data_IF_202495925306
#
_entry.id   IF_202495925306
#
_cell.length_a   1.000
_cell.length_b   1.000
_cell.length_c   1.000
_cell.angle_alpha   90.00
_cell.angle_beta   90.00
_cell.angle_gamma   90.00
#
_symmetry.space_group_name_H-M   'P 1'
#
loop_
_entity.id
_entity.type
_entity.pdbx_description
1 polymer ?
#
# COMPACT_ATOMS: atom_id res chain seq x y z
N UNK A 1 26.18 12.32 -23.71
CA UNK A 1 26.36 12.99 -24.72
C UNK A 1 25.66 13.98 -26.11
N UNK A 2 24.68 14.78 -25.27
CA UNK A 2 24.49 16.36 -25.61
C UNK A 2 25.83 16.97 -26.09
N UNK A 3 26.61 17.37 -24.95
CA UNK A 3 28.02 17.92 -25.25
C UNK A 3 29.06 17.84 -25.71
N UNK A 4 28.85 16.59 -26.47
CA UNK A 4 29.41 15.66 -27.68
C UNK A 4 29.39 16.16 -28.71
N UNK A 5 28.15 16.94 -29.06
CA UNK A 5 27.40 17.03 -30.47
C UNK A 5 26.99 15.87 -31.10
N UNK A 6 26.66 14.89 -30.35
CA UNK A 6 26.51 13.70 -30.95
C UNK A 6 24.96 14.11 -31.71
N UNK A 7 23.75 14.50 -30.59
CA UNK A 7 22.90 14.93 -30.98
C UNK A 7 22.52 16.59 -31.13
N UNK A 8 21.93 17.21 -32.03
CA UNK A 8 21.55 18.61 -32.21
C UNK A 8 20.23 19.35 -31.03
N UNK A 9 19.97 18.33 -29.88
CA UNK A 9 19.11 18.82 -28.96
C UNK A 9 19.82 19.46 -27.69
N UNK A 10 19.34 20.57 -27.30
CA UNK A 10 19.82 20.69 -26.11
C UNK A 10 19.51 19.45 -24.90
N UNK A 11 19.80 19.77 -23.68
CA UNK A 11 19.62 18.83 -22.34
C UNK A 11 18.33 19.01 -22.37
N UNK A 12 18.20 20.05 -22.36
CA UNK A 12 16.53 20.59 -21.73
C UNK A 12 15.50 19.97 -22.82
N UNK A 13 15.65 19.80 -23.75
CA UNK A 13 14.98 19.13 -25.15
C UNK A 13 14.74 17.51 -25.07
N UNK A 14 16.01 17.22 -24.57
CA UNK A 14 15.88 15.65 -24.11
C UNK A 14 15.38 15.51 -22.76
N UNK A 15 15.07 16.17 -21.98
CA UNK A 15 14.28 15.95 -20.33
C UNK A 15 13.18 16.01 -20.84
N UNK A 16 12.53 17.03 -21.71
CA UNK A 16 11.35 16.43 -21.99
C UNK A 16 10.94 16.13 -22.86
N UNK A 17 11.54 15.49 -23.90
CA UNK A 17 11.10 14.10 -24.72
C UNK A 17 11.39 12.72 -23.63
N UNK A 18 12.17 12.91 -22.94
CA UNK A 18 11.96 11.56 -21.87
C UNK A 18 10.99 12.12 -20.88
N UNK A 19 10.08 12.80 -20.48
CA UNK A 19 9.16 13.07 -19.26
C UNK A 19 7.71 12.08 -20.68
N UNK A 20 7.92 13.09 -21.41
CA UNK A 20 6.93 12.46 -22.86
C UNK A 20 7.09 11.26 -22.81
N UNK A 21 7.73 10.47 -23.51
CA UNK A 21 8.05 9.46 -23.50
C UNK A 21 7.24 8.30 -22.03
N UNK A 22 8.08 8.54 -20.99
CA UNK A 22 7.48 7.97 -19.71
C UNK A 22 6.11 8.49 -19.72
N UNK A 23 5.39 9.55 -20.04
CA UNK A 23 4.15 9.67 -19.85
C UNK A 23 3.48 8.89 -20.77
N UNK A 24 3.37 8.64 -22.22
CA UNK A 24 3.22 7.75 -23.09
C UNK A 24 2.91 6.41 -22.62
N UNK A 25 4.34 5.92 -22.27
CA UNK A 25 4.46 4.27 -21.66
C UNK A 25 2.93 3.83 -20.28
N UNK A 26 3.54 5.08 -19.58
CA UNK A 26 2.30 5.12 -18.46
C UNK A 26 0.94 4.95 -18.80
N UNK A 27 0.46 6.03 -19.99
CA UNK A 27 -1.34 5.73 -20.44
C UNK A 27 -1.09 4.27 -21.05
N UNK A 28 0.10 3.91 -21.67
CA UNK A 28 -0.06 2.67 -21.98
C UNK A 28 -0.08 1.09 -21.33
N UNK A 29 -0.23 1.58 -19.72
CA UNK A 29 0.06 0.56 -18.71
C UNK A 29 1.33 -0.56 -18.74
N UNK A 30 2.59 0.14 -19.37
CA UNK A 30 3.53 -0.69 -19.37
C UNK A 30 4.50 -0.25 -18.59
N UNK A 31 4.60 0.16 -17.78
CA UNK A 31 5.05 0.31 -16.99
C UNK A 31 5.16 -0.45 -16.01
N UNK A 32 6.72 -0.94 -15.80
CA UNK A 32 6.49 -1.71 -14.38
C UNK A 32 6.23 -0.92 -12.88
N UNK A 33 5.37 -1.67 -12.15
CA UNK A 33 5.39 -1.00 -10.35
C UNK A 33 6.74 -1.63 -10.03
N UNK A 34 6.93 -0.24 -8.97
CA UNK A 34 7.85 -0.65 -7.81
C UNK A 34 7.61 -1.74 -7.14
N UNK A 35 8.38 -2.36 -7.63
CA UNK A 35 8.66 -3.67 -6.88
C UNK A 35 9.24 -3.20 -4.68
N UNK A 36 8.28 -3.73 -3.64
CA UNK A 36 8.55 -3.42 -2.13
C UNK A 36 10.40 -4.36 -2.15
N UNK A 37 10.67 -5.29 -3.12
CA UNK A 37 12.53 -6.16 -3.29
C UNK A 37 12.85 -5.32 -3.77
N UNK A 38 12.69 -4.20 -4.34
CA UNK A 38 13.61 -3.56 -5.54
C UNK A 38 14.55 -2.69 -4.30
N UNK A 39 15.43 -3.50 -3.97
CA UNK A 39 16.54 -2.91 -3.02
C UNK A 39 16.99 -1.50 -3.69
N UNK A 40 17.01 -0.35 -3.27
CA UNK A 40 17.34 0.65 -3.61
C UNK A 40 18.77 1.07 -4.77
N UNK A 41 18.87 -0.55 -4.90
CA UNK A 41 20.37 -0.16 -6.07
C UNK A 41 19.96 -0.33 -7.53
N UNK A 42 19.06 -1.30 -7.77
CA UNK A 42 18.80 -2.20 -9.36
C UNK A 42 18.41 -1.39 -10.56
N UNK A 43 17.83 -0.14 -10.16
CA UNK A 43 17.24 0.56 -10.69
C UNK A 43 18.29 1.80 -10.97
N UNK A 44 19.63 2.04 -10.73
CA UNK A 44 20.43 3.18 -10.79
C UNK A 44 22.12 1.94 -11.50
N UNK A 45 21.82 0.80 -11.20
CA UNK A 45 23.46 0.05 -11.64
C UNK A 45 23.19 -0.50 -13.12
N UNK A 46 22.25 0.00 -13.90
CA UNK A 46 21.83 0.01 -15.50
C UNK A 46 21.49 -1.59 -15.86
N UNK A 47 20.52 -1.50 -16.61
CA UNK A 47 20.76 -2.74 -17.71
C UNK A 47 21.95 -3.56 -17.81
N UNK A 48 22.05 -4.76 -17.54
CA UNK A 48 23.01 -5.70 -17.48
C UNK A 48 24.71 -5.52 -17.10
N UNK A 49 24.45 -4.67 -15.87
CA UNK A 49 25.80 -4.30 -15.28
C UNK A 49 26.35 -2.86 -16.11
N UNK A 50 25.71 -2.49 -16.75
CA UNK A 50 26.49 -1.65 -17.52
C UNK A 50 26.05 -0.09 -17.19
N UNK A 51 26.59 0.59 -16.02
CA UNK A 51 26.51 1.68 -15.45
C UNK A 51 25.92 2.77 -16.44
N UNK A 52 25.43 3.69 -16.23
CA UNK A 52 25.26 5.03 -16.60
C UNK A 52 26.11 5.91 -16.97
N UNK A 53 26.78 6.83 -18.14
CA UNK A 53 27.61 7.65 -18.39
C UNK A 53 26.31 8.66 -17.75
N UNK A 54 27.35 9.73 -16.63
CA UNK A 54 27.18 11.29 -15.94
C UNK A 54 26.12 11.23 -15.22
N UNK A 55 25.50 9.94 -14.92
CA UNK A 55 24.42 9.74 -13.41
C UNK A 55 24.41 10.73 -12.64
N UNK A 56 25.03 11.83 -12.59
CA UNK A 56 24.94 12.78 -11.41
C UNK A 56 24.93 14.23 -11.96
N UNK A 57 24.02 13.90 -13.31
CA UNK A 57 23.84 15.14 -13.78
C UNK A 57 22.23 15.68 -13.32
N UNK A 58 21.81 16.93 -13.50
CA UNK A 58 20.77 17.54 -12.67
C UNK A 58 19.30 17.03 -13.37
N UNK A 59 19.69 16.66 -14.75
CA UNK A 59 19.12 16.82 -15.70
C UNK A 59 18.32 15.26 -15.87
N UNK A 60 19.51 13.95 -15.62
CA UNK A 60 19.56 12.79 -15.35
C UNK A 60 18.94 11.87 -14.13
N UNK A 61 19.11 12.85 -12.85
CA UNK A 61 18.63 12.59 -11.68
C UNK A 61 17.12 13.04 -11.73
N UNK A 62 16.37 14.12 -12.50
CA UNK A 62 15.46 14.55 -12.91
C UNK A 62 14.58 13.37 -13.46
N UNK A 63 15.24 12.90 -14.57
CA UNK A 63 14.04 11.93 -15.26
C UNK A 63 14.06 10.97 -14.06
N UNK A 64 15.16 10.09 -13.73
CA UNK A 64 14.72 9.40 -12.44
C UNK A 64 13.92 9.34 -11.62
N UNK A 65 13.93 10.37 -11.15
CA UNK A 65 12.85 10.96 -10.13
C UNK A 65 11.11 10.67 -10.87
N UNK A 66 11.39 11.66 -12.27
CA UNK A 66 9.82 11.62 -12.86
C UNK A 66 9.47 9.73 -12.88
N UNK A 67 10.25 8.72 -13.20
CA UNK A 67 10.22 7.45 -13.65
C UNK A 67 9.54 7.14 -12.35
N UNK A 68 10.69 7.61 -11.17
CA UNK A 68 9.95 6.40 -9.95
C UNK A 68 8.83 6.76 -9.54
N UNK A 69 8.41 8.28 -9.32
CA UNK A 69 6.91 8.87 -9.57
C UNK A 69 6.23 7.74 -10.16
N UNK A 70 5.95 7.92 -11.54
CA UNK A 70 4.95 7.33 -12.24
C UNK A 70 4.92 5.91 -12.37
N UNK A 71 6.50 5.24 -11.59
CA UNK A 71 6.30 3.87 -11.03
C UNK A 71 5.51 3.38 -9.87
N UNK A 72 5.30 4.56 -8.94
CA UNK A 72 4.50 4.47 -8.11
C UNK A 72 3.41 4.55 -7.96
N UNK A 73 2.77 5.57 -8.61
CA UNK A 73 1.87 6.11 -9.07
C UNK A 73 1.15 4.85 -9.75
N UNK A 74 1.91 4.23 -10.23
CA UNK A 74 1.57 2.98 -11.24
C UNK A 74 0.82 1.63 -10.15
N UNK A 75 1.83 1.82 -9.27
CA UNK A 75 1.15 1.07 -8.06
C UNK A 75 -0.07 1.28 -7.65
N UNK A 76 0.02 2.70 -6.82
CA UNK A 76 -0.67 2.83 -6.18
C UNK A 76 -2.24 3.08 -6.98
N UNK A 77 -2.06 3.17 -8.11
CA UNK A 77 -3.30 2.97 -10.02
C UNK A 77 -4.24 1.59 -9.48
N UNK A 78 -3.41 0.93 -8.97
CA UNK A 78 -3.67 -1.20 -8.79
C UNK A 78 -4.54 -1.22 -7.37
N UNK A 79 -4.18 -0.32 -6.38
CA UNK A 79 -5.00 -0.25 -5.19
C UNK A 79 -6.50 -0.50 -4.73
N UNK A 80 -6.98 0.41 -5.51
CA UNK A 80 -8.35 -0.06 -5.68
C UNK A 80 -8.96 -1.05 -5.94
N UNK A 81 -8.55 -2.09 -7.06
CA UNK A 81 -8.35 -2.96 -7.37
C UNK A 81 -7.98 -3.82 -6.66
N UNK A 82 -7.05 -4.35 -5.90
CA UNK A 82 -6.46 -5.10 -5.05
C UNK A 82 -6.86 -5.11 -3.85
N UNK A 83 -7.22 -3.89 -3.10
CA UNK A 83 -8.62 -3.68 -2.30
C UNK A 83 -9.69 -4.40 -2.78
N UNK A 84 -10.23 -4.21 -3.45
CA UNK A 84 -11.59 -5.27 -3.71
C UNK A 84 -11.22 -6.53 -3.83
N UNK A 85 -10.39 -6.89 -4.20
CA UNK A 85 -10.00 -8.53 -4.57
C UNK A 85 -9.80 -8.83 -2.48
N UNK A 86 -9.32 -8.17 -2.36
CA UNK A 86 -9.23 -8.61 -0.63
C UNK A 86 -10.40 -8.11 0.76
N UNK A 87 -11.35 -8.03 -0.45
CA UNK A 87 -12.94 -7.44 0.16
C UNK A 87 -13.06 -9.12 0.10
N UNK A 88 -13.11 -9.41 -1.13
CA UNK A 88 -13.97 -10.85 -1.38
C UNK A 88 -13.45 -12.03 -0.49
N UNK A 89 -11.89 -11.48 -0.30
CA UNK A 89 -11.18 -13.05 0.59
C UNK A 89 -11.72 -12.65 1.71
N UNK A 90 -11.74 -11.28 2.61
CA UNK A 90 -12.14 -11.63 3.87
C UNK A 90 -13.71 -11.83 3.71
N UNK A 91 -14.37 -12.47 2.71
CA UNK A 91 -15.81 -12.75 3.23
C UNK A 91 -15.36 -14.93 3.16
N UNK A 92 -14.48 -15.06 2.07
CA UNK A 92 -14.42 -16.27 1.36
C UNK A 92 -13.48 -17.43 2.58
N UNK A 93 -12.18 -16.74 2.75
CA UNK A 93 -11.32 -17.04 3.48
C UNK A 93 -10.56 -15.73 4.37
N UNK A 94 -11.13 -15.93 5.50
CA UNK A 94 -10.27 -14.55 6.54
C UNK A 94 -8.92 -14.89 6.81
N UNK A 95 -8.42 -16.39 6.76
CA UNK A 95 -7.35 -16.46 7.06
C UNK A 95 -6.45 -16.05 5.99
N UNK A 96 -6.42 -16.47 4.64
CA UNK A 96 -6.00 -15.92 3.43
C UNK A 96 -5.58 -14.24 3.45
N UNK A 97 -6.99 -13.49 4.06
CA UNK A 97 -7.15 -11.72 4.12
C UNK A 97 -6.04 -11.80 5.48
N UNK A 98 -6.26 -12.60 6.52
CA UNK A 98 -5.03 -12.20 7.77
C UNK A 98 -3.11 -12.65 6.69
N UNK A 99 -2.94 -13.85 6.03
CA UNK A 99 -1.66 -13.84 5.45
C UNK A 99 -1.43 -12.85 4.43
N UNK A 100 -2.15 -12.69 4.11
CA UNK A 100 -2.16 -11.34 2.38
C UNK A 100 -1.53 -9.84 3.55
N UNK A 101 -2.14 -9.57 4.61
CA UNK A 101 -1.80 -8.53 4.97
C UNK A 101 -0.54 -8.26 5.92
N UNK A 102 0.07 -9.44 6.58
CA UNK A 102 0.44 -9.65 7.41
C UNK A 102 2.29 -10.25 7.16
N UNK A 103 3.54 -10.09 7.94
CA UNK A 103 4.71 -10.81 7.74
C UNK A 103 4.15 -12.38 8.37
N UNK A 104 4.22 -13.49 7.35
CA UNK A 104 3.80 -14.48 7.91
C UNK A 104 5.15 -15.50 7.09
N UNK A 105 5.07 -17.12 7.58
CA UNK A 105 5.89 -17.46 7.29
C UNK A 105 5.12 -18.43 5.51
N UNK A 106 4.36 -17.77 4.73
CA UNK A 106 3.93 -17.86 3.97
C UNK A 106 4.29 -16.51 2.86
N UNK A 107 4.61 -17.16 1.14
CA UNK A 107 5.00 -16.21 0.29
C UNK A 107 3.24 -15.73 -0.02
N UNK A 108 2.43 -15.90 0.54
CA UNK A 108 1.22 -15.07 0.17
C UNK A 108 1.15 -13.61 0.92
N UNK A 109 2.26 -13.03 1.80
CA UNK A 109 2.29 -11.80 2.24
C UNK A 109 2.12 -10.19 1.29
N UNK A 110 1.87 -10.82 0.46
CA UNK A 110 1.81 -9.49 -0.76
C UNK A 110 1.78 -8.11 -0.47
N UNK A 111 0.70 -7.99 0.49
CA UNK A 111 0.21 -6.46 0.74
C UNK A 111 0.90 -5.98 2.23
N UNK A 112 2.04 -6.65 2.83
CA UNK A 112 2.24 -6.33 4.28
C UNK A 112 3.44 -5.45 4.02
N UNK A 113 3.80 -4.45 3.19
CA UNK A 113 4.21 -3.34 3.02
C UNK A 113 3.38 -2.07 2.32
N UNK A 114 2.41 -2.54 2.02
CA UNK A 114 1.46 -1.49 0.85
C UNK A 114 0.14 -0.77 1.48
N UNK A 115 -0.14 0.43 1.61
CA UNK A 115 -0.98 0.98 2.54
C UNK A 115 -2.49 0.81 1.88
N UNK A 116 -2.73 -0.59 1.29
CA UNK A 116 -3.87 -1.42 0.19
C UNK A 116 -5.12 -1.03 1.22
N UNK A 117 -5.24 -1.13 2.28
CA UNK A 117 -6.56 -0.81 3.41
C UNK A 117 -7.27 0.83 2.78
N UNK A 118 -6.03 1.23 2.89
CA UNK A 118 -6.72 3.25 2.54
C UNK A 118 -7.55 3.40 1.16
N UNK A 119 -7.06 2.51 0.41
CA UNK A 119 -7.56 2.84 -0.93
C UNK A 119 -9.50 2.26 -0.95
N UNK A 120 -9.41 1.32 0.31
CA UNK A 120 -11.16 0.87 0.46
C UNK A 120 -11.64 1.74 1.44
N UNK A 121 -13.55 1.75 1.40
CA UNK A 121 -14.23 2.62 1.79
C UNK A 121 -14.60 1.86 2.90
N UNK A 122 -14.20 2.84 4.06
CA UNK A 122 -14.33 2.48 5.68
C UNK A 122 -16.11 1.94 5.39
N UNK A 123 -17.25 1.91 5.19
CA UNK A 123 -18.24 1.84 5.54
C UNK A 123 -18.58 0.49 4.77
N UNK A 124 -18.11 0.24 3.64
CA UNK A 124 -18.38 -1.02 2.79
C UNK A 124 -16.96 -2.37 3.78
N UNK A 125 -16.44 -1.78 4.38
CA UNK A 125 -15.11 -2.21 5.16
C UNK A 125 -16.11 -2.75 6.20
N UNK A 126 -16.25 -2.05 6.93
CA UNK A 126 -17.22 -2.31 8.02
C UNK A 126 -19.03 -3.05 8.07
N UNK A 127 -19.24 -2.84 6.95
CA UNK A 127 -20.67 -3.70 6.56
C UNK A 127 -20.64 -4.88 6.04
N UNK A 128 -18.99 -5.07 5.62
CA UNK A 128 -18.52 -6.63 5.53
C UNK A 128 -18.09 -7.41 6.31
N UNK A 129 -17.82 -6.77 7.62
CA UNK A 129 -16.84 -7.49 8.33
C UNK A 129 -18.00 -7.86 9.15
N UNK A 130 -19.07 -6.91 9.64
CA UNK A 130 -20.49 -7.08 10.51
C UNK A 130 -21.04 -7.95 10.01
N UNK A 131 -21.65 -8.45 8.97
CA UNK A 131 -21.96 -9.56 8.29
C UNK A 131 -21.05 -10.97 8.06
N UNK A 132 -19.82 -11.01 9.19
CA UNK A 132 -19.09 -12.46 8.96
C UNK A 132 -19.69 -13.16 10.40
N UNK A 133 -19.18 -14.04 10.72
CA UNK A 133 -19.06 -15.01 11.41
C UNK A 133 -18.29 -14.42 12.69
N UNK A 134 -18.95 -14.47 13.99
CA UNK A 134 -18.25 -13.66 14.91
C UNK A 134 -16.45 -14.43 14.99
N UNK A 135 -16.41 -15.28 15.06
CA UNK A 135 -15.19 -16.16 14.75
C UNK A 135 -14.11 -15.41 13.98
N UNK A 136 -14.62 -15.31 12.45
CA UNK A 136 -13.74 -14.40 11.01
C UNK A 136 -13.61 -13.18 11.99
N UNK A 137 -14.51 -12.28 12.03
CA UNK A 137 -14.78 -11.44 12.67
C UNK A 137 -13.22 -10.86 13.55
N UNK A 138 -13.30 -12.12 14.17
CA UNK A 138 -12.02 -12.10 15.03
C UNK A 138 -10.45 -12.35 14.61
N UNK A 139 -10.59 -13.03 13.33
CA UNK A 139 -9.34 -13.16 12.38
C UNK A 139 -9.06 -11.86 11.42
N UNK A 140 -9.96 -11.34 11.09
CA UNK A 140 -10.02 -9.86 10.76
C UNK A 140 -9.09 -9.12 11.26
N UNK A 141 -9.99 -8.42 12.43
CA UNK A 141 -9.70 -7.53 13.22
C UNK A 141 -8.18 -7.98 14.15
N UNK A 142 -7.56 -9.14 14.49
CA UNK A 142 -6.16 -9.24 14.86
C UNK A 142 -5.86 -8.73 13.27
N UNK A 143 -5.84 -9.43 12.13
CA UNK A 143 -4.91 -8.87 11.41
C UNK A 143 -4.55 -7.22 11.73
N UNK A 144 -4.86 -6.81 12.35
CA UNK A 144 -4.46 -5.10 12.35
C UNK A 144 -3.68 -5.08 12.86
N UNK A 145 -3.96 -5.14 14.48
CA UNK A 145 -2.85 -5.83 15.13
C UNK A 145 -1.18 -5.73 15.07
N UNK A 146 -1.47 -7.23 14.13
CA UNK A 146 -0.43 -8.03 13.67
C UNK A 146 0.36 -7.05 12.39
N UNK A 147 0.07 -6.04 11.98
CA UNK A 147 -0.31 -5.47 11.03
C UNK A 147 1.00 -4.50 11.07
N UNK A 148 0.13 -3.37 12.36
CA UNK A 148 0.72 -2.12 13.20
C UNK A 148 1.48 -2.52 14.44
N UNK A 149 1.59 -3.64 14.94
CA UNK A 149 2.50 -3.92 16.16
C UNK A 149 4.13 -3.82 15.80
N UNK A 150 4.46 -4.25 14.35
CA UNK A 150 6.18 -3.74 14.07
C UNK A 150 6.15 -2.71 13.29
N UNK A 151 6.79 -1.56 14.20
CA UNK A 151 7.28 0.05 13.37
C UNK A 151 8.37 -0.03 12.08
N UNK A 152 8.17 -1.41 11.56
CA UNK A 152 8.78 -1.62 10.69
C UNK A 152 8.11 -1.16 8.81
N UNK A 153 6.77 -1.02 9.33
CA UNK A 153 6.30 -0.25 8.34
C UNK A 153 5.42 0.82 8.58
N UNK A 154 5.73 1.88 9.47
CA UNK A 154 5.29 2.59 9.94
C UNK A 154 5.03 3.94 9.08
N UNK A 155 6.24 3.85 8.25
CA UNK A 155 5.91 5.37 7.23
C UNK A 155 5.18 4.67 5.73
N UNK A 156 5.39 3.47 5.78
CA UNK A 156 4.56 2.85 4.27
C UNK A 156 3.18 2.64 4.61
N UNK A 157 2.72 2.41 5.91
CA UNK A 157 1.37 2.45 6.38
C UNK A 157 0.75 3.66 6.86
N UNK A 158 1.42 4.73 6.64
CA UNK A 158 1.37 6.35 7.51
C UNK A 158 -0.19 6.99 6.53
N UNK A 159 -0.91 6.39 5.66
CA UNK A 159 -1.82 7.36 4.89
C UNK A 159 -3.31 6.04 5.31
N UNK A 160 -2.57 4.66 5.90
CA UNK A 160 -3.74 3.88 6.34
C UNK A 160 -4.46 4.31 7.74
N UNK A 161 -3.58 5.14 8.42
CA UNK A 161 -3.96 5.25 10.16
C UNK A 161 -4.97 6.35 9.77
N UNK A 162 -5.42 7.34 9.51
CA UNK A 162 -6.90 7.40 9.37
C UNK A 162 -7.99 6.96 8.68
N UNK A 163 -7.15 5.65 7.96
CA UNK A 163 -8.53 4.64 7.96
C UNK A 163 -9.07 3.81 8.41
N UNK A 164 -8.02 3.70 9.37
CA UNK A 164 -8.46 2.55 10.56
C UNK A 164 -9.14 3.53 11.46
N UNK A 165 -8.70 4.45 12.09
CA UNK A 165 -9.47 5.46 13.00
C UNK A 165 -10.99 5.57 12.22
N UNK A 166 -10.91 5.84 11.05
CA UNK A 166 -12.91 5.95 10.97
C UNK A 166 -13.64 4.25 10.92
N UNK A 167 -12.55 3.57 10.42
CA UNK A 167 -13.19 2.14 10.64
C UNK A 167 -13.24 1.91 12.27
N UNK A 168 -12.31 2.29 13.34
CA UNK A 168 -12.38 2.21 14.60
C UNK A 168 -14.04 2.73 14.82
N UNK A 169 -14.46 4.01 14.74
CA UNK A 169 -15.55 4.57 14.97
C UNK A 169 -16.54 4.16 14.17
N UNK A 170 -16.75 3.85 13.01
CA UNK A 170 -17.97 3.01 12.62
C UNK A 170 -18.25 1.48 13.52
N UNK A 171 -17.30 1.19 13.88
CA UNK A 171 -17.45 -0.10 14.42
C UNK A 171 -18.26 0.27 16.04
N UNK A 172 -17.51 0.95 16.59
CA UNK A 172 -18.33 1.67 17.58
C UNK A 172 -19.83 2.05 17.18
N UNK A 173 -19.71 2.49 16.54
CA UNK A 173 -21.37 2.97 16.53
C UNK A 173 -22.55 2.24 15.61
N UNK A 174 -21.93 1.07 15.13
CA UNK A 174 -22.57 -0.19 15.20
C UNK A 174 -22.99 -0.55 16.07
N UNK A 175 -21.65 -0.88 17.26
CA UNK A 175 -21.80 -1.65 18.20
C UNK A 175 -23.19 -1.40 19.68
N UNK A 176 -23.27 0.68 19.27
CA UNK A 176 -24.32 0.48 20.24
C UNK A 176 -25.36 0.35 19.75
N UNK A 177 -26.25 -0.08 18.40
CA UNK A 177 -27.34 -0.83 17.78
C UNK A 177 -27.17 -2.23 17.88
N UNK A 178 -25.81 -2.67 18.60
CA UNK A 178 -26.54 -4.16 19.19
C UNK A 178 -27.10 -4.71 20.57
N UNK A 179 -26.83 -6.09 20.82
CA UNK A 179 -27.69 -6.54 21.60
C UNK A 179 -26.75 -6.37 22.90
N UNK A 180 -26.84 -6.48 23.78
CA UNK A 180 -25.28 -6.76 24.93
C UNK A 180 -24.19 -7.06 24.31
N UNK A 181 -24.57 -8.92 24.67
CA UNK A 181 -23.32 -9.51 24.00
C UNK A 181 -22.58 -8.96 22.79
N UNK A 182 -23.13 -8.68 21.66
CA UNK A 182 -22.52 -8.30 20.42
C UNK A 182 -21.64 -7.38 20.71
N UNK A 183 -22.35 -6.09 21.46
CA UNK A 183 -21.78 -4.84 21.85
C UNK A 183 -20.46 -5.22 22.17
N UNK A 184 -20.35 -6.16 23.57
CA UNK A 184 -19.92 -6.07 24.45
C UNK A 184 -18.16 -7.22 23.79
N UNK A 185 -18.75 -7.82 22.74
CA UNK A 185 -17.57 -8.76 21.69
C UNK A 185 -16.87 -7.55 21.04
N UNK A 186 -17.75 -6.29 20.54
CA UNK A 186 -17.38 -6.00 19.30
C UNK A 186 -16.23 -4.84 20.20
N UNK A 187 -16.99 -3.81 21.31
CA UNK A 187 -15.99 -3.06 21.93
C UNK A 187 -14.91 -3.84 22.53
N UNK A 188 -14.50 -4.98 22.50
CA UNK A 188 -13.60 -5.73 23.56
C UNK A 188 -12.68 -5.79 21.94
N UNK A 189 -13.11 -6.34 20.79
CA UNK A 189 -12.25 -6.61 19.60
C UNK A 189 -11.37 -5.36 19.32
N UNK A 190 -12.59 -4.20 19.47
CA UNK A 190 -11.27 -3.02 19.19
C UNK A 190 -10.34 -3.01 20.04
N UNK A 191 -10.71 -2.99 21.17
CA UNK A 191 -9.46 -2.40 22.46
C UNK A 191 -8.51 -3.50 22.08
N UNK A 192 -8.69 -4.22 21.78
CA UNK A 192 -7.78 -5.25 21.57
C UNK A 192 -6.82 -5.61 20.91
N UNK A 193 -7.17 -4.70 19.84
CA UNK A 193 -7.12 -5.25 18.55
C UNK A 193 -6.56 -3.71 17.18
N UNK A 194 -7.36 -3.10 17.50
CA UNK A 194 -7.28 -1.44 16.98
C UNK A 194 -6.90 -0.41 17.56
N UNK A 195 -7.21 -0.36 19.29
CA UNK A 195 -6.66 0.80 19.98
C UNK A 195 -5.08 0.21 19.75
N UNK A 196 -4.48 -0.59 20.12
CA UNK A 196 -3.12 -0.66 20.14
C UNK A 196 -2.30 -0.49 18.86
N UNK A 197 -3.12 -0.48 17.65
CA UNK A 197 -2.10 -0.29 16.44
C UNK A 197 -2.42 1.09 16.15
N UNK A 198 -3.21 1.99 17.02
CA UNK A 198 -3.52 3.32 16.79
C UNK A 198 -2.76 4.40 17.86
N UNK A 199 -2.04 3.25 18.66
CA UNK A 199 -1.47 3.64 19.97
C UNK A 199 -1.76 4.32 20.95
N UNK A 200 -3.12 3.90 21.08
CA UNK A 200 -3.95 4.08 22.04
C UNK A 200 -3.96 3.19 23.64
N UNK A 201 -3.10 3.49 24.44
CA UNK A 201 -2.55 2.77 25.65
C UNK A 201 -3.78 2.22 26.36
N UNK A 202 -3.72 1.39 26.72
CA UNK A 202 -4.67 0.77 27.82
C UNK A 202 -5.31 1.80 28.95
N UNK A 203 -5.71 2.41 29.23
CA UNK A 203 -6.54 3.08 30.43
C UNK A 203 -7.59 1.55 31.52
#
# INVERSE_FOLDING_TARGET
MADIGVSGKSRAEVLSEAKQYVDDIYLQDRIEPLSGTAYRGDFFDSYGGLGFYEKDTDEFQEASKYLTEKRKKTKEDRYPVQASELLKEMKSDPELYFRRLNVTNSNENIYCDIPVLASTDPETFVTTLLGLHPKDQYIVLKAFRSRYDHSRFDRELATEKPWLETVRDKILEAAEAMPPIGKYRLIQNVKWNIAPALGEEQQ
#
